data_IF_893390221689
#
_entry.id   IF_893390221689
#
_cell.length_a   1.000
_cell.length_b   1.000
_cell.length_c   1.000
_cell.angle_alpha   90.00
_cell.angle_beta   90.00
_cell.angle_gamma   90.00
#
_symmetry.space_group_name_H-M   'P 1'
#
loop_
_entity.id
_entity.type
_entity.pdbx_description
1 polymer ?
#
# COMPACT_ATOMS: atom_id res chain seq x y z
N UNK A 1 11.82 -27.91 0.86
CA UNK A 1 12.54 -27.25 0.58
C UNK A 1 12.23 -25.70 0.52
N UNK A 2 12.25 -25.41 1.95
CA UNK A 2 11.75 -23.97 2.71
C UNK A 2 13.66 -23.49 2.47
N UNK A 3 14.65 -24.37 2.91
CA UNK A 3 16.10 -23.23 3.60
C UNK A 3 16.79 -23.24 2.84
N UNK A 4 16.41 -22.89 1.12
CA UNK A 4 17.15 -22.75 0.17
C UNK A 4 16.66 -21.02 -0.34
N UNK A 5 15.58 -20.53 0.02
CA UNK A 5 15.36 -18.87 -0.34
C UNK A 5 16.32 -18.23 0.70
N UNK A 6 16.68 -18.93 1.73
CA UNK A 6 17.51 -17.89 2.59
C UNK A 6 18.47 -17.28 2.36
N UNK A 7 19.32 -17.88 1.25
CA UNK A 7 20.71 -16.65 1.18
C UNK A 7 20.49 -15.56 0.69
N UNK A 8 19.52 -14.84 0.14
CA UNK A 8 19.78 -13.21 -0.20
C UNK A 8 18.45 -12.44 0.12
N UNK A 9 18.25 -12.42 1.68
CA UNK A 9 17.00 -11.16 1.59
C UNK A 9 18.17 -10.18 2.50
N UNK A 10 17.98 -8.71 2.07
CA UNK A 10 18.07 -8.01 2.45
C UNK A 10 17.63 -7.77 3.68
N UNK A 11 18.44 -7.40 4.66
CA UNK A 11 17.49 -7.66 6.32
C UNK A 11 16.54 -6.33 6.57
N UNK A 12 16.25 -5.92 5.15
CA UNK A 12 15.47 -4.65 5.50
C UNK A 12 14.17 -4.80 4.52
N UNK A 13 14.05 -6.08 4.33
CA UNK A 13 12.52 -5.86 3.30
C UNK A 13 11.56 -6.72 3.65
N UNK A 14 10.53 -6.27 4.01
CA UNK A 14 9.35 -6.83 4.33
C UNK A 14 8.55 -7.65 3.50
N UNK A 15 8.48 -9.28 3.47
CA UNK A 15 8.19 -9.75 2.48
C UNK A 15 6.43 -9.31 2.51
N UNK A 16 6.46 -9.70 0.79
CA UNK A 16 4.46 -9.67 0.48
C UNK A 16 4.56 -10.84 -0.43
N UNK A 17 4.21 -12.03 0.29
CA UNK A 17 4.35 -12.83 -0.43
C UNK A 17 3.41 -13.48 -1.40
N UNK A 18 2.46 -12.67 -1.38
CA UNK A 18 0.44 -12.52 -2.09
C UNK A 18 1.63 -11.99 -3.30
N UNK A 19 1.71 -11.18 -3.89
CA UNK A 19 2.35 -10.58 -4.89
C UNK A 19 3.49 -11.23 -5.18
N UNK A 20 4.55 -11.43 -4.60
CA UNK A 20 5.59 -12.19 -5.21
C UNK A 20 5.51 -13.50 -5.93
N UNK A 21 4.60 -14.15 -4.93
CA UNK A 21 4.64 -15.74 -5.91
C UNK A 21 3.02 -15.85 -6.60
N UNK A 22 2.33 -15.01 -6.34
CA UNK A 22 0.82 -15.28 -7.35
C UNK A 22 0.99 -13.56 -7.69
N UNK A 23 1.18 -12.93 -8.24
CA UNK A 23 1.27 -11.65 -9.25
C UNK A 23 0.31 -11.42 -10.07
N UNK A 24 -0.44 -12.71 -10.38
CA UNK A 24 -1.47 -12.26 -11.79
C UNK A 24 -2.91 -12.54 -10.94
N UNK A 25 -3.10 -13.32 -9.69
CA UNK A 25 -3.92 -13.29 -9.07
C UNK A 25 -3.55 -11.72 -8.45
N UNK A 26 -2.63 -11.12 -7.67
CA UNK A 26 -2.64 -9.85 -7.17
C UNK A 26 -3.30 -8.41 -8.24
N UNK A 27 -2.83 -8.78 -9.46
CA UNK A 27 -3.26 -8.23 -10.59
C UNK A 27 -5.08 -7.93 -10.31
N UNK A 28 -5.62 -9.07 -10.15
CA UNK A 28 -7.12 -10.01 -10.22
C UNK A 28 -7.70 -8.74 -8.82
N UNK A 29 -6.77 -9.13 -7.99
CA UNK A 29 -7.06 -8.24 -6.78
C UNK A 29 -7.07 -6.88 -6.68
N UNK A 30 -6.17 -6.24 -7.31
CA UNK A 30 -5.90 -4.48 -7.64
C UNK A 30 -7.41 -4.14 -8.43
N UNK A 31 -7.90 -5.12 -9.62
CA UNK A 31 -8.68 -4.35 -9.98
C UNK A 31 -9.56 -4.53 -9.17
N UNK A 32 -10.45 -5.94 -8.44
CA UNK A 32 -10.95 -5.46 -7.91
C UNK A 32 -11.14 -4.70 -6.96
N UNK A 33 -10.22 -3.79 -6.25
CA UNK A 33 -10.43 -3.20 -4.99
C UNK A 33 -10.95 -2.03 -5.73
N UNK A 34 -11.66 -1.31 -4.82
CA UNK A 34 -11.99 0.28 -4.52
C UNK A 34 -12.76 0.50 -6.43
N UNK A 35 -13.42 -0.46 -6.77
CA UNK A 35 -13.96 -0.15 -7.94
C UNK A 35 -15.30 0.96 -7.99
N UNK A 36 -15.39 2.05 -7.05
CA UNK A 36 -15.65 3.00 -7.10
C UNK A 36 -15.06 4.25 -6.71
N UNK A 37 -13.60 4.15 -6.60
CA UNK A 37 -12.73 5.00 -6.58
C UNK A 37 -12.47 6.04 -4.90
N UNK A 38 -13.07 4.97 -3.90
CA UNK A 38 -13.43 5.93 -2.53
C UNK A 38 -12.01 6.32 -1.84
N UNK A 39 -11.12 5.03 -2.12
CA UNK A 39 -10.10 5.50 -1.25
C UNK A 39 -9.37 6.70 -1.95
N UNK A 40 -9.14 6.43 -3.66
CA UNK A 40 -8.82 7.60 -4.59
C UNK A 40 -9.51 8.92 -3.95
N UNK A 41 -10.69 9.30 -4.24
CA UNK A 41 -11.10 9.95 -3.37
C UNK A 41 -10.83 10.91 -2.01
N UNK A 42 -10.84 9.53 -1.28
CA UNK A 42 -10.53 10.24 0.25
C UNK A 42 -8.58 10.87 0.16
N UNK A 43 -8.17 9.94 -0.34
CA UNK A 43 -6.53 10.48 -0.64
C UNK A 43 -6.69 11.78 -1.50
N UNK A 44 -7.14 11.90 -2.71
CA UNK A 44 -7.24 13.11 -3.12
C UNK A 44 -7.73 14.56 -2.42
N UNK A 45 -8.63 14.19 -1.75
CA UNK A 45 -9.49 15.25 -0.48
C UNK A 45 -8.27 15.80 0.41
N UNK A 46 -7.51 14.74 0.74
CA UNK A 46 -6.51 14.75 2.25
C UNK A 46 -5.33 15.08 2.03
N UNK A 47 -4.55 14.79 0.60
CA UNK A 47 -3.43 14.50 -0.13
C UNK A 47 -3.80 15.24 -1.55
N UNK A 48 -4.42 16.40 -2.03
CA UNK A 48 -4.28 16.65 -3.43
C UNK A 48 -2.67 16.46 -4.27
N UNK A 49 -3.11 15.85 -5.07
CA UNK A 49 -1.75 15.28 -5.81
C UNK A 49 -0.96 15.96 -7.06
N UNK A 50 -2.55 16.84 -7.69
CA UNK A 50 -2.90 17.51 -8.94
C UNK A 50 -0.97 18.41 -9.32
N UNK A 51 -0.41 18.35 -10.26
CA UNK A 51 0.49 18.74 -10.34
C UNK A 51 1.91 19.11 -9.60
N UNK A 52 1.96 17.90 -8.16
CA UNK A 52 3.03 17.42 -7.51
C UNK A 52 4.13 16.40 -7.72
N UNK A 53 5.04 15.86 -7.37
CA UNK A 53 6.01 15.54 -7.48
C UNK A 53 5.17 13.89 -6.31
N UNK A 54 5.38 12.84 -6.72
CA UNK A 54 4.96 11.93 -5.85
C UNK A 54 5.63 10.94 -5.93
N UNK A 55 6.08 9.87 -4.96
CA UNK A 55 6.33 8.65 -4.52
C UNK A 55 5.73 7.81 -3.93
N UNK A 56 5.54 6.56 -4.69
CA UNK A 56 4.92 5.43 -4.23
C UNK A 56 5.42 4.41 -3.34
N UNK A 57 5.93 4.52 -2.22
CA UNK A 57 7.00 3.57 -1.65
C UNK A 57 5.92 1.72 -1.62
N UNK A 58 6.99 0.95 -1.74
CA UNK A 58 6.41 -0.46 -2.16
C UNK A 58 5.12 -0.36 -3.03
N UNK A 59 5.52 0.32 -4.61
CA UNK A 59 4.63 -0.08 -5.53
C UNK A 59 4.49 -1.27 -6.49
N UNK A 60 5.26 -2.23 -5.73
CA UNK A 60 4.89 -3.19 -6.65
C UNK A 60 4.67 -3.51 -7.71
N UNK A 61 4.10 -4.24 -8.65
CA UNK A 61 4.51 -4.17 -10.41
C UNK A 61 3.70 -2.94 -10.84
N UNK A 62 3.56 -2.11 -9.83
CA UNK A 62 3.34 -0.49 -10.47
C UNK A 62 1.72 -0.39 -10.67
N UNK A 63 1.11 -1.09 -10.46
CA UNK A 63 -0.85 -0.96 -10.64
C UNK A 63 -1.30 0.50 -10.39
N UNK A 64 -0.63 0.98 -9.31
CA UNK A 64 -1.51 2.41 -9.29
C UNK A 64 -0.60 3.82 -9.74
N UNK A 65 0.67 3.41 -10.27
CA UNK A 65 1.40 3.93 -10.71
C UNK A 65 1.00 4.69 -11.83
N UNK A 66 0.43 4.38 -12.89
CA UNK A 66 -0.70 5.14 -14.05
C UNK A 66 -1.74 6.34 -13.23
N UNK A 67 -2.32 6.24 -12.27
CA UNK A 67 -3.47 6.83 -11.31
C UNK A 67 -2.38 7.80 -11.44
N UNK A 68 -1.82 7.77 -10.25
CA UNK A 68 -0.98 9.53 -10.54
C UNK A 68 -0.51 9.97 -11.11
N UNK A 69 -0.07 9.39 -12.09
CA UNK A 69 0.32 9.96 -13.40
C UNK A 69 -0.36 11.05 -14.48
N UNK A 70 -1.44 10.08 -14.23
CA UNK A 70 -3.11 11.25 -14.66
C UNK A 70 -2.60 12.85 -14.38
N UNK A 71 -2.36 13.24 -12.98
CA UNK A 71 -2.45 14.24 -12.79
C UNK A 71 -1.37 15.06 -12.45
N UNK A 72 -0.62 14.19 -11.49
CA UNK A 72 0.79 14.36 -10.79
C UNK A 72 1.89 15.09 -12.19
N UNK A 73 2.83 16.19 -11.46
CA UNK A 73 3.95 16.39 -12.06
C UNK A 73 5.22 15.33 -12.63
N UNK A 74 5.32 14.34 -11.53
CA UNK A 74 6.09 13.23 -11.44
C UNK A 74 5.86 12.22 -10.40
N UNK A 75 6.05 11.14 -10.58
CA UNK A 75 5.89 10.04 -10.16
C UNK A 75 6.73 8.97 -10.27
N UNK A 76 7.19 8.68 -8.63
CA UNK A 76 8.60 7.54 -8.53
C UNK A 76 7.97 6.21 -7.44
N UNK A 77 8.01 5.50 -8.69
CA UNK A 77 7.87 3.78 -7.37
C UNK A 77 8.93 3.52 -6.98
N UNK A 78 8.89 3.07 -6.00
CA UNK A 78 9.98 2.53 -5.04
C UNK A 78 9.66 0.91 -4.60
N UNK A 79 10.62 0.18 -5.10
CA UNK A 79 9.71 -1.23 -4.95
C UNK A 79 11.13 -2.30 -4.55
N UNK A 80 11.28 -3.20 -3.27
CA UNK A 80 12.42 -3.92 -3.18
C UNK A 80 12.74 -4.64 -3.75
N UNK A 81 11.13 -5.42 -4.50
CA UNK A 81 11.37 -6.90 -5.17
C UNK A 81 12.07 -6.85 -6.50
N UNK A 82 13.22 -7.32 -7.03
CA UNK A 82 13.43 -6.75 -8.44
C UNK A 82 12.58 -7.74 -9.51
N UNK A 83 11.91 -8.92 -8.97
CA UNK A 83 10.82 -9.25 -10.54
C UNK A 83 9.86 -8.06 -10.64
N UNK A 84 9.43 -7.56 -9.29
CA UNK A 84 8.27 -6.70 -9.76
C UNK A 84 9.06 -5.22 -10.28
N UNK A 85 9.72 -4.78 -9.67
CA UNK A 85 10.47 -3.37 -10.34
C UNK A 85 10.46 -3.74 -11.71
N UNK A 86 10.40 -5.15 -12.42
CA UNK A 86 10.67 -5.21 -13.90
C UNK A 86 9.17 -5.18 -14.53
N UNK A 87 8.33 -5.63 -13.70
CA UNK A 87 6.64 -5.55 -14.05
C UNK A 87 6.26 -4.10 -14.01
N UNK A 88 6.78 -3.71 -12.79
CA UNK A 88 6.32 -2.26 -12.91
C UNK A 88 7.03 -1.20 -14.09
N UNK A 89 8.05 -1.47 -14.43
CA UNK A 89 9.04 -0.73 -15.47
C UNK A 89 7.86 -0.94 -16.91
N UNK A 90 7.68 -2.22 -17.04
CA UNK A 90 6.92 -2.53 -18.07
C UNK A 90 5.61 -1.64 -18.17
N UNK A 91 4.61 -1.84 -17.15
CA UNK A 91 3.26 -1.46 -17.24
C UNK A 91 3.87 0.52 -17.33
N UNK A 92 4.77 1.24 -16.89
CA UNK A 92 4.79 2.11 -17.04
C UNK A 92 5.45 2.80 -18.37
N UNK A 93 4.89 1.62 -19.37
CA UNK A 93 6.10 2.05 -19.87
C UNK A 93 5.02 3.00 -21.34
N UNK A 94 5.53 4.27 -21.87
CA UNK A 94 4.67 5.13 -21.97
C UNK A 94 4.28 6.46 -21.39
N UNK A 95 4.48 6.37 -20.05
CA UNK A 95 3.95 7.37 -19.05
C UNK A 95 5.43 8.41 -18.56
N UNK A 96 5.71 9.40 -19.44
CA UNK A 96 7.06 10.19 -19.52
C UNK A 96 7.27 11.02 -18.39
N UNK A 97 6.15 10.88 -17.20
CA UNK A 97 6.75 11.62 -16.16
C UNK A 97 6.54 10.73 -14.79
N UNK A 98 6.42 9.07 -15.33
CA UNK A 98 6.81 8.66 -14.45
C UNK A 98 8.51 7.42 -14.74
N UNK A 99 8.78 7.34 -13.43
CA UNK A 99 9.92 5.97 -13.31
C UNK A 99 9.67 5.24 -12.15
N UNK A 100 10.46 4.12 -11.90
CA UNK A 100 10.37 2.75 -11.28
C UNK A 100 11.89 2.57 -10.42
N UNK A 101 12.30 2.52 -9.49
CA UNK A 101 14.02 3.02 -8.71
C UNK A 101 13.63 1.41 -8.01
N UNK A 102 14.36 0.70 -7.87
CA UNK A 102 14.51 -0.53 -6.73
C UNK A 102 15.16 0.06 -5.55
N UNK A 103 14.49 0.17 -4.28
CA UNK A 103 14.92 0.22 -3.01
C UNK A 103 14.29 0.22 -2.18
N UNK A 104 14.38 -0.27 -0.76
CA UNK A 104 14.04 -0.59 0.28
C UNK A 104 13.09 0.73 1.07
N UNK A 105 12.17 0.82 1.31
CA UNK A 105 11.42 1.92 2.69
C UNK A 105 12.05 2.47 3.55
N UNK A 106 13.50 1.95 4.21
CA UNK A 106 13.96 2.35 5.16
C UNK A 106 15.61 2.90 4.59
N UNK A 107 15.54 3.03 3.13
CA UNK A 107 16.23 3.80 2.99
C UNK A 107 16.39 3.75 1.07
N UNK A 108 15.10 4.79 0.65
CA UNK A 108 14.95 5.90 -0.54
C UNK A 108 16.19 5.78 -1.11
N UNK A 109 16.10 5.25 -2.61
CA UNK A 109 17.58 5.58 -3.52
C UNK A 109 16.60 7.34 -3.99
N UNK A 110 16.53 8.28 -3.22
CA UNK A 110 16.10 9.37 -3.50
C UNK A 110 16.97 10.78 -3.00
N UNK A 111 17.12 11.55 -3.47
CA UNK A 111 17.40 13.16 -2.77
C UNK A 111 16.54 13.83 -1.26
N UNK A 112 17.24 14.28 -0.91
CA UNK A 112 16.36 15.42 0.51
C UNK A 112 15.07 15.67 -0.41
N UNK A 113 14.03 15.86 0.07
CA UNK A 113 13.23 17.45 -0.10
C UNK A 113 12.65 17.12 -1.80
N UNK A 114 12.67 15.93 -2.38
CA UNK A 114 12.20 15.80 -3.56
C UNK A 114 10.77 15.99 -4.01
N UNK A 115 10.04 15.00 -2.88
CA UNK A 115 8.18 14.99 -3.26
C UNK A 115 7.42 15.98 -2.17
N UNK A 116 6.80 16.13 -2.78
CA UNK A 116 5.00 16.84 -2.18
C UNK A 116 3.91 15.77 -1.36
N UNK A 117 4.22 14.73 -1.92
CA UNK A 117 3.96 13.54 -1.44
C UNK A 117 4.75 12.45 -1.18
N UNK A 118 4.12 11.68 -0.37
CA UNK A 118 4.84 10.15 -0.40
C UNK A 118 3.74 9.56 0.41
N UNK A 119 3.25 8.16 -1.09
CA UNK A 119 2.06 7.08 -0.45
C UNK A 119 3.13 5.89 -0.01
N UNK A 120 2.09 5.18 0.26
CA UNK A 120 2.30 3.77 0.79
C UNK A 120 0.92 2.81 0.30
N UNK A 121 0.70 2.29 0.04
CA UNK A 121 -0.72 1.08 0.14
C UNK A 121 -0.16 -0.14 0.37
N UNK A 122 -0.81 -0.99 1.55
CA UNK A 122 -0.82 -1.93 2.11
C UNK A 122 0.63 -2.49 1.97
N UNK A 123 1.66 -1.97 2.67
CA UNK A 123 3.13 -1.43 2.03
C UNK A 123 4.01 -1.21 3.14
N UNK A 124 4.65 -1.73 3.50
CA UNK A 124 5.65 -1.65 5.13
C UNK A 124 5.46 -1.14 6.13
N UNK A 125 4.45 0.28 5.77
CA UNK A 125 3.87 0.72 7.01
C UNK A 125 2.52 -0.02 7.66
N UNK A 126 3.08 -1.01 8.35
CA UNK A 126 2.10 -2.06 9.31
C UNK A 126 1.88 -1.57 11.04
N UNK A 127 2.67 -0.64 11.40
CA UNK A 127 2.60 -0.05 12.97
C UNK A 127 4.31 -0.10 13.42
N UNK A 128 4.26 -0.33 14.45
CA UNK A 128 5.77 -0.51 15.48
C UNK A 128 6.41 -1.24 14.47
N UNK A 129 7.70 -0.70 14.67
CA UNK A 129 8.83 -0.78 13.82
C UNK A 129 8.99 -0.34 12.18
N UNK A 130 8.16 -0.01 12.32
CA UNK A 130 8.38 1.23 10.61
C UNK A 130 8.93 2.49 10.65
N UNK A 131 9.25 2.69 12.31
CA UNK A 131 10.07 3.85 12.15
C UNK A 131 11.31 4.81 10.97
N UNK A 132 12.33 3.53 11.10
CA UNK A 132 13.19 3.72 9.94
C UNK A 132 12.51 4.22 8.55
N UNK A 133 11.24 3.53 8.08
CA UNK A 133 10.42 4.02 6.60
C UNK A 133 9.74 5.52 7.22
N UNK A 134 9.51 6.07 8.39
CA UNK A 134 8.92 7.21 8.31
C UNK A 134 10.15 8.14 8.99
N UNK A 135 10.60 8.05 8.70
CA UNK A 135 12.52 9.01 8.80
C UNK A 135 12.54 9.27 7.33
N UNK A 136 12.71 7.74 6.45
CA UNK A 136 13.13 8.19 5.28
C UNK A 136 11.84 9.20 4.57
N UNK A 137 10.91 8.91 4.44
CA UNK A 137 9.55 9.43 4.14
C UNK A 137 9.66 11.12 4.31
N UNK A 138 9.66 11.26 5.42
CA UNK A 138 10.34 12.99 6.20
C UNK A 138 11.35 13.52 5.20
N UNK A 139 12.66 13.01 5.45
CA UNK A 139 13.91 13.09 4.45
C UNK A 139 13.91 13.23 3.05
N UNK A 140 12.40 12.66 2.08
CA UNK A 140 11.89 12.65 1.02
C UNK A 140 11.53 14.08 0.72
N UNK A 141 10.23 13.85 1.60
CA UNK A 141 8.85 14.83 1.64
C UNK A 141 10.25 16.53 2.16
N UNK A 142 9.44 17.40 0.94
CA UNK A 142 9.69 18.75 1.33
C UNK A 142 8.68 19.42 1.90
N UNK A 143 8.96 20.46 3.25
CA UNK A 143 8.60 21.28 4.01
C UNK A 143 6.61 21.55 3.71
N UNK A 144 5.83 20.87 4.43
CA UNK A 144 4.81 21.27 4.18
C UNK A 144 4.07 20.00 3.38
N UNK A 145 4.85 19.25 2.76
CA UNK A 145 4.49 18.30 2.15
C UNK A 145 3.95 16.62 2.91
N UNK A 146 3.34 15.78 2.50
CA UNK A 146 2.53 14.98 2.60
C UNK A 146 3.01 13.46 2.69
N UNK A 147 3.28 12.28 4.00
CA UNK A 147 3.03 11.35 4.22
C UNK A 147 1.61 10.53 4.30
N UNK A 148 1.01 9.69 3.10
CA UNK A 148 -0.10 9.34 3.62
C UNK A 148 -0.15 7.43 3.16
N UNK A 149 -0.62 7.27 4.15
CA UNK A 149 -0.61 5.57 3.97
C UNK A 149 -1.58 5.10 4.25
N UNK A 150 -1.94 4.12 3.25
CA UNK A 150 -3.10 3.78 3.05
C UNK A 150 -2.84 1.90 3.62
N UNK A 151 -3.81 1.28 4.32
CA UNK A 151 -4.18 -0.04 4.94
C UNK A 151 -5.26 -0.29 5.11
N UNK A 152 -5.11 -1.55 5.65
CA UNK A 152 -6.60 -2.44 5.97
C UNK A 152 -7.13 -1.72 7.03
N UNK A 153 -8.50 -1.93 7.34
CA UNK A 153 -9.06 -1.41 8.73
C UNK A 153 -9.51 -3.35 9.27
N UNK A 154 -8.45 -3.19 10.38
CA UNK A 154 -8.71 -4.34 11.08
C UNK A 154 -9.65 -5.04 12.02
N UNK A 155 -10.55 -3.73 12.07
CA UNK A 155 -12.32 -3.40 12.73
C UNK A 155 -13.05 -3.31 12.12
N UNK A 156 -13.15 -3.41 10.65
CA UNK A 156 -14.28 -3.27 9.86
C UNK A 156 -14.71 -4.31 9.10
N UNK A 157 -15.84 -5.16 9.13
CA UNK A 157 -16.80 -6.15 8.50
C UNK A 157 -16.88 -6.06 7.20
N UNK A 158 -16.72 -7.40 6.73
CA UNK A 158 -15.96 -8.46 6.69
C UNK A 158 -14.52 -8.86 7.06
N UNK A 159 -13.90 -8.29 6.46
CA UNK A 159 -12.06 -8.36 6.03
C UNK A 159 -11.67 -8.42 7.32
N UNK A 160 -12.27 -7.58 8.10
CA UNK A 160 -10.97 -7.18 9.66
C UNK A 160 -11.57 -8.82 10.31
N UNK A 161 -12.43 -8.94 10.74
CA UNK A 161 -12.55 -10.56 11.72
C UNK A 161 -11.56 -11.48 10.53
N UNK A 162 -11.41 -11.59 9.60
CA UNK A 162 -10.56 -12.25 8.68
C UNK A 162 -9.05 -12.25 8.85
N UNK A 163 -8.83 -11.20 8.80
CA UNK A 163 -7.67 -10.43 9.10
C UNK A 163 -6.94 -10.62 10.59
N UNK A 164 -8.04 -10.39 11.53
CA UNK A 164 -7.44 -10.68 13.16
C UNK A 164 -7.47 -12.32 13.55
N UNK A 165 -8.26 -13.07 12.11
CA UNK A 165 -8.46 -14.83 12.59
C UNK A 165 -7.32 -15.16 11.96
N UNK A 166 -6.70 -14.67 11.07
CA UNK A 166 -5.20 -15.15 10.13
C UNK A 166 -3.39 -14.68 11.04
N UNK A 167 -4.20 -13.59 11.84
CA UNK A 167 -2.97 -12.89 12.23
C UNK A 167 -3.29 -12.62 14.09
N UNK A 168 -3.22 -13.68 14.40
CA UNK A 168 -4.02 -13.05 15.83
C UNK A 168 -2.99 -12.29 16.57
N UNK A 169 -1.78 -11.83 15.95
CA UNK A 169 -0.65 -10.53 16.71
C UNK A 169 -1.26 -9.33 16.07
N UNK A 170 -1.69 -9.41 14.99
CA UNK A 170 -2.76 -8.37 14.45
C UNK A 170 -3.41 -7.27 15.12
N UNK A 171 -2.68 -6.66 15.71
CA UNK A 171 -3.80 -5.75 16.99
C UNK A 171 -4.17 -3.79 16.52
N UNK A 172 -5.10 -3.70 15.42
CA UNK A 172 -5.82 -2.79 14.73
C UNK A 172 -5.80 -1.86 16.23
N UNK A 173 -5.87 -1.43 17.10
CA UNK A 173 -5.56 -0.35 18.06
C UNK A 173 -4.41 -0.30 18.43
N UNK A 174 -3.29 -1.03 18.88
CA UNK A 174 -1.86 -0.62 19.06
C UNK A 174 -1.63 0.21 17.49
N UNK A 175 -1.75 -0.72 16.41
CA UNK A 175 -1.29 -0.18 15.00
C UNK A 175 -1.69 1.79 15.22
N UNK A 176 -3.09 1.57 15.55
CA UNK A 176 -3.54 2.76 15.04
C UNK A 176 -2.91 4.32 16.78
N UNK A 177 -3.14 3.78 17.52
CA UNK A 177 -2.53 4.37 18.67
C UNK A 177 -1.13 4.98 18.14
N UNK A 178 -0.48 3.83 17.74
CA UNK A 178 1.45 4.19 17.24
C UNK A 178 1.32 5.12 16.22
N UNK A 179 0.00 5.70 14.80
CA UNK A 179 0.39 6.00 14.01
C UNK A 179 -0.16 7.79 14.55
N UNK A 180 -1.22 7.57 15.68
CA UNK A 180 -1.19 8.92 16.47
C UNK A 180 -0.52 9.57 17.33
N UNK A 181 0.27 8.73 17.88
CA UNK A 181 1.70 8.99 18.45
C UNK A 181 2.69 9.49 17.13
N UNK A 182 3.08 9.10 16.45
CA UNK A 182 3.34 9.78 15.50
C UNK A 182 2.99 10.98 14.73
N UNK A 183 2.05 11.69 14.79
CA UNK A 183 1.39 12.67 14.47
C UNK A 183 0.23 12.26 13.21
N UNK A 184 0.37 11.57 13.24
CA UNK A 184 -1.14 11.31 12.12
C UNK A 184 -2.47 11.31 12.19
N UNK A 185 -3.13 11.97 10.92
CA UNK A 185 -4.53 11.62 11.44
C UNK A 185 -4.62 10.61 10.87
N UNK A 186 -6.13 10.13 11.41
CA UNK A 186 -6.91 8.83 10.43
C UNK A 186 -8.39 9.25 10.13
N UNK A 187 -8.45 8.78 8.67
CA UNK A 187 -9.86 8.50 8.04
C UNK A 187 -10.47 7.22 7.49
N UNK A 188 -11.51 6.81 8.08
CA UNK A 188 -11.41 6.08 7.71
C UNK A 188 -12.23 5.47 6.31
N UNK A 189 -12.13 4.63 5.52
CA UNK A 189 -12.93 4.85 4.29
C UNK A 189 -13.38 2.99 4.23
N UNK A 190 -14.57 3.38 3.33
CA UNK A 190 -15.12 2.01 2.85
C UNK A 190 -15.22 1.75 1.44
N UNK A 191 -13.79 1.09 0.95
CA UNK A 191 -14.64 0.51 -0.27
C UNK A 191 -15.10 -0.81 -0.60
N UNK A 192 -15.68 -1.23 -2.02
CA UNK A 192 -16.43 -1.91 -2.45
C UNK A 192 -15.37 -2.94 -3.26
N UNK A 193 -14.98 -4.47 -2.95
CA UNK A 193 -14.35 -4.67 -4.09
C UNK A 193 -15.41 -5.71 -4.35
N UNK A 194 -15.19 -5.83 -5.79
CA UNK A 194 -16.22 -6.18 -6.68
C UNK A 194 -15.61 -7.69 -8.00
N UNK A 195 -15.33 -8.94 -8.08
CA UNK A 195 -15.12 -9.60 -9.11
C UNK A 195 -16.38 -9.58 -10.09
N UNK A 196 -15.11 -10.31 -11.18
CA UNK A 196 -16.35 -10.58 -11.97
C UNK A 196 -16.47 -12.12 -12.16
N UNK A 197 -15.76 -13.31 -11.74
CA UNK A 197 -16.14 -14.26 -11.51
C UNK A 197 -15.92 -15.15 -9.73
N UNK A 198 -16.33 -15.96 -9.37
CA UNK A 198 -16.33 -16.51 -8.27
C UNK A 198 -15.05 -17.32 -7.74
N UNK A 199 -13.96 -17.78 -8.90
CA UNK A 199 -13.06 -18.25 -9.00
C UNK A 199 -12.19 -17.23 -8.81
N UNK A 200 -12.02 -15.69 -9.70
CA UNK A 200 -10.91 -14.85 -8.92
C UNK A 200 -11.35 -14.34 -7.74
N UNK A 201 -12.64 -14.36 -7.20
CA UNK A 201 -12.82 -13.58 -5.49
C UNK A 201 -12.30 -14.91 -4.92
N UNK A 202 -12.23 -16.40 -5.28
CA UNK A 202 -11.73 -17.24 -4.34
C UNK A 202 -10.33 -17.53 -4.47
N UNK A 203 -9.65 -17.04 -5.67
CA UNK A 203 -8.62 -17.07 -5.81
C UNK A 203 -7.78 -16.14 -4.64
N UNK A 204 -8.25 -14.72 -4.63
CA UNK A 204 -7.68 -13.82 -4.46
C UNK A 204 -8.11 -14.09 -2.56
N UNK A 205 -9.09 -14.33 -1.82
CA UNK A 205 -9.00 -15.02 -0.50
C UNK A 205 -8.07 -16.05 -0.71
N UNK A 206 -7.39 -17.09 -1.43
CA UNK A 206 -6.72 -17.97 -0.99
C UNK A 206 -5.25 -17.46 -1.10
N UNK A 207 -4.92 -16.45 -1.40
CA UNK A 207 -3.36 -16.16 -1.27
C UNK A 207 -3.66 -14.87 -0.53
N UNK A 208 -4.62 -14.17 -0.21
CA UNK A 208 -4.33 -13.35 1.47
C UNK A 208 -4.68 -13.80 2.92
N UNK A 209 -5.27 -14.94 2.73
CA UNK A 209 -5.79 -16.20 3.74
C UNK A 209 -4.94 -17.28 4.38
N UNK A 210 -4.72 -17.53 5.93
CA UNK A 210 -4.44 -19.44 5.41
C UNK A 210 -5.45 -20.05 5.12
N UNK A 211 -5.25 -21.64 4.75
CA UNK A 211 -6.48 -22.54 3.92
C UNK A 211 -8.04 -22.05 4.75
N UNK A 212 -7.78 -22.28 6.57
CA UNK A 212 -8.29 -22.23 6.92
C UNK A 212 -9.59 -20.79 7.29
N UNK A 213 -8.88 -19.87 7.21
CA UNK A 213 -9.56 -18.36 7.07
C UNK A 213 -10.56 -18.10 5.81
N UNK A 214 -9.09 -18.58 4.96
CA UNK A 214 -9.94 -18.26 3.19
C UNK A 214 -11.14 -18.72 2.88
N UNK A 215 -10.79 -20.15 3.48
CA UNK A 215 -12.20 -21.24 3.01
C UNK A 215 -13.86 -20.89 4.01
N UNK A 216 -13.40 -19.80 5.20
CA UNK A 216 -14.56 -19.39 6.01
C UNK A 216 -15.21 -17.68 5.26
N UNK A 217 -14.37 -17.54 5.12
CA UNK A 217 -14.33 -16.08 4.03
C UNK A 217 -14.99 -16.07 2.77
N UNK A 218 -14.82 -17.52 1.81
CA UNK A 218 -15.02 -17.55 0.87
C UNK A 218 -16.89 -18.23 0.91
N UNK A 219 -16.84 -18.90 2.51
CA UNK A 219 -18.42 -19.09 2.48
C UNK A 219 -19.59 -18.44 3.23
N UNK A 220 -18.83 -17.16 3.51
CA UNK A 220 -19.56 -16.33 3.81
C UNK A 220 -19.51 -14.97 3.25
N UNK A 221 -18.88 -14.96 1.76
CA UNK A 221 -19.58 -13.86 1.14
C UNK A 221 -20.63 -14.53 -0.35
N UNK A 222 -21.64 -14.10 0.09
CA UNK A 222 -22.98 -14.33 -0.83
C UNK A 222 -22.72 -13.42 -2.13
N UNK A 223 -21.98 -14.30 -3.11
CA UNK A 223 -22.55 -13.52 -4.91
C UNK A 223 -20.59 -13.02 -4.90
N UNK A 224 -20.37 -11.67 -5.41
CA UNK A 224 -19.22 -11.79 -6.21
C UNK A 224 -18.27 -9.92 -5.90
N UNK A 225 -18.95 -9.78 -4.32
CA UNK A 225 -18.63 -8.10 -3.80
C UNK A 225 -18.70 -8.35 -2.30
N UNK A 226 -17.96 -7.21 -1.83
CA UNK A 226 -18.41 -7.20 -0.20
C UNK A 226 -17.48 -6.05 -0.16
N UNK A 227 -17.87 -5.68 0.85
CA UNK A 227 -17.18 -3.99 1.56
C UNK A 227 -15.94 -4.43 1.98
N UNK A 228 -14.77 -3.37 2.29
CA UNK A 228 -13.73 -3.38 2.85
C UNK A 228 -13.21 -2.00 3.19
N UNK A 229 -13.06 -2.28 4.56
CA UNK A 229 -12.61 -1.09 5.29
C UNK A 229 -10.95 -0.66 4.90
N UNK A 230 -10.55 0.51 4.90
CA UNK A 230 -9.53 0.90 4.72
C UNK A 230 -8.93 2.23 5.91
N UNK A 231 -7.78 2.00 6.63
CA UNK A 231 -7.69 3.14 7.04
C UNK A 231 -6.50 4.43 5.97
N UNK A 232 -7.13 5.44 6.28
CA UNK A 232 -6.15 6.60 5.57
C UNK A 232 -5.38 7.15 6.72
N UNK A 233 -4.20 6.60 7.17
CA UNK A 233 -3.63 7.92 8.15
C UNK A 233 -2.81 8.96 7.40
N UNK A 234 -2.69 9.97 7.31
CA UNK A 234 -2.15 11.27 7.01
C UNK A 234 -1.22 11.89 7.78
N UNK A 235 -0.15 12.16 7.57
CA UNK A 235 1.05 12.85 8.64
C UNK A 235 1.74 14.19 7.50
N UNK A 236 1.28 15.48 7.89
CA UNK A 236 2.07 16.80 7.15
C UNK A 236 3.42 16.85 7.88
N UNK A 237 4.70 17.04 6.63
CA UNK A 237 6.14 17.41 7.22
C UNK A 237 5.83 19.18 8.19
N UNK A 238 6.00 19.18 9.08
CA UNK A 238 5.48 21.04 8.99
C UNK A 238 6.43 21.63 7.99
N UNK A 239 5.85 22.61 7.71
CA UNK A 239 6.72 23.76 7.25
C UNK A 239 7.34 24.90 7.78
N UNK A 240 8.75 24.78 7.54
CA UNK A 240 9.94 25.23 8.09
C UNK A 240 9.32 26.78 8.68
N UNK A 241 10.28 27.02 9.58
CA UNK A 241 9.77 28.15 10.45
C UNK A 241 10.59 29.57 9.51
N UNK A 242 9.68 30.51 8.69
CA UNK A 242 10.05 31.78 8.08
C UNK A 242 10.73 32.17 9.15
N UNK A 243 12.01 32.37 9.11
CA UNK A 243 12.98 32.93 9.88
C UNK A 243 13.21 34.25 9.10
#
# INVERSE_FOLDING_TARGET
MRAALNAVRPVDVVPSPNIWHWPDVYEVENRAQDVHGAIWSALSEECPFDGRDVVDIGCGDGFHLPLFASSARSVVGVEPHPPLVVRAKHRITGLPNVRVVAGPAQRLPLDDGCADLVHARTAYFFGPGCEPGLREADRVLRPGGALAIVDLDGLADPYGPWLRADEPRYDPVVIEKFFADNGFSLRRVTAQWRFEKREDLEAVLRIEFSAKVAERAIASVDGLSFPVGYRLHVRRKPEGLIV
#
